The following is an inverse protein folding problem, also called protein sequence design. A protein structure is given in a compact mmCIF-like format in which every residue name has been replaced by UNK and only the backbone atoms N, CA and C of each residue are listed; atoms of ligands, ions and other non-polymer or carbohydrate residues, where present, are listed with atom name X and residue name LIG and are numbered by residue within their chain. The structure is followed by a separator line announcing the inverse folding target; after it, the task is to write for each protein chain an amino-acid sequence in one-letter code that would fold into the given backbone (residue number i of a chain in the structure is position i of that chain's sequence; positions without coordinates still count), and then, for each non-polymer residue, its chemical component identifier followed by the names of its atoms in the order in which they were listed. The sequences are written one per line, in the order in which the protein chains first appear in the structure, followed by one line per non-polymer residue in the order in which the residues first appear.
data_IF_786370258998
#
_entry.id   IF_786370258998
#
_cell.length_a   1.000
_cell.length_b   1.000
_cell.length_c   1.000
_cell.angle_alpha   90.00
_cell.angle_beta   90.00
_cell.angle_gamma   90.00
#
_symmetry.space_group_name_H-M   'P 1'
#
loop_
_entity.id
_entity.type
_entity.pdbx_description
1 polymer ?
#
# COMPACT_ATOMS: atom_id res chain seq x y z
N UNK A 1 -8.06 -17.11 -18.36
CA UNK A 1 -7.11 -17.16 -17.76
C UNK A 1 -6.23 -16.13 -17.86
N UNK A 2 -6.50 -14.70 -17.31
CA UNK A 2 -5.92 -13.49 -17.85
C UNK A 2 -4.73 -13.01 -17.41
N UNK A 3 -3.76 -12.44 -17.62
CA UNK A 3 -2.48 -11.88 -16.84
C UNK A 3 -2.71 -11.04 -16.40
N UNK A 4 -2.32 -10.62 -15.56
CA UNK A 4 -2.02 -9.68 -14.79
C UNK A 4 -1.15 -8.69 -15.58
N UNK A 5 -1.53 -7.73 -16.48
CA UNK A 5 -1.11 -6.30 -16.80
C UNK A 5 0.19 -5.83 -15.49
N UNK A 6 1.29 -6.42 -15.00
CA UNK A 6 2.06 -5.84 -14.21
C UNK A 6 2.36 -4.78 -15.04
N UNK A 7 2.06 -3.61 -15.01
CA UNK A 7 2.34 -2.10 -15.42
C UNK A 7 3.59 -1.65 -14.58
N UNK A 8 4.87 -2.19 -15.15
CA UNK A 8 5.90 -1.76 -14.78
C UNK A 8 5.94 -0.27 -15.01
N UNK A 9 5.46 0.71 -13.97
CA UNK A 9 5.96 1.79 -14.43
C UNK A 9 6.72 2.39 -13.90
N UNK A 10 7.98 2.07 -14.89
CA UNK A 10 9.60 2.51 -14.81
C UNK A 10 9.51 4.43 -14.58
N UNK A 11 9.55 4.88 -13.33
CA UNK A 11 9.90 5.94 -12.94
C UNK A 11 9.16 6.84 -12.12
N UNK A 12 7.69 6.38 -11.71
CA UNK A 12 7.15 6.73 -10.28
C UNK A 12 6.70 6.25 -9.70
N UNK A 13 7.08 6.52 -8.08
CA UNK A 13 7.01 5.53 -7.02
C UNK A 13 5.98 4.56 -7.08
N UNK A 14 6.53 3.13 -6.68
CA UNK A 14 5.84 1.78 -6.54
C UNK A 14 4.47 2.18 -6.60
N UNK A 15 3.16 2.24 -7.10
CA UNK A 15 2.03 2.40 -7.03
C UNK A 15 1.10 1.21 -7.14
N UNK A 16 0.55 0.60 -5.68
CA UNK A 16 -0.19 -0.35 -5.71
C UNK A 16 -1.46 -0.06 -5.97
N UNK A 17 -1.51 -1.05 -6.59
CA UNK A 17 -3.72 -1.17 -7.07
C UNK A 17 -4.22 -1.62 -5.45
N UNK A 18 -5.01 -1.31 -5.24
CA UNK A 18 -6.01 -1.53 -4.30
C UNK A 18 -5.73 -3.13 -3.86
N UNK A 19 -5.66 -3.94 -4.99
CA UNK A 19 -5.70 -5.38 -4.99
C UNK A 19 -4.37 -5.85 -4.50
N UNK A 20 -3.23 -4.78 -4.89
CA UNK A 20 -1.79 -5.39 -4.77
C UNK A 20 -1.65 -4.44 -3.30
N UNK A 21 -2.34 -3.49 -2.35
CA UNK A 21 -2.39 -3.11 -1.19
C UNK A 21 -2.53 -4.21 -0.67
N UNK A 22 -3.41 -4.51 -0.81
CA UNK A 22 -4.30 -5.57 0.13
C UNK A 22 -3.65 -7.05 0.26
N UNK A 23 -2.70 -7.57 -0.69
CA UNK A 23 -1.64 -8.70 -0.70
C UNK A 23 -0.60 -8.20 0.23
N UNK A 24 -0.37 -6.83 0.28
CA UNK A 24 0.96 -6.25 0.96
C UNK A 24 0.59 -6.38 2.42
N UNK A 25 -0.38 -6.07 2.98
CA UNK A 25 -1.29 -5.63 4.02
C UNK A 25 -1.81 -6.97 4.56
N UNK A 26 -1.85 -8.52 3.93
CA UNK A 26 -2.38 -9.69 4.40
C UNK A 26 -3.68 -10.05 4.56
N UNK A 27 -4.29 -8.97 3.63
CA UNK A 27 -5.88 -8.79 4.48
C UNK A 27 -6.51 -8.58 2.98
N UNK A 28 -7.97 -8.87 2.93
CA UNK A 28 -9.00 -9.06 1.97
C UNK A 28 -9.28 -7.58 1.34
N UNK A 29 -9.31 -7.94 0.46
CA UNK A 29 -9.44 -6.59 -0.55
C UNK A 29 -11.02 -5.97 -0.30
N UNK A 30 -12.01 -6.48 -0.04
CA UNK A 30 -13.30 -6.05 0.58
C UNK A 30 -12.95 -5.53 2.14
N UNK A 31 -12.14 -6.25 2.87
CA UNK A 31 -11.46 -5.11 4.41
C UNK A 31 -11.36 -3.66 3.85
N UNK A 32 -10.20 -3.74 3.02
CA UNK A 32 -9.53 -2.75 2.81
C UNK A 32 -10.31 -1.42 2.45
N UNK A 33 -10.82 -2.07 1.14
CA UNK A 33 -12.09 -1.07 0.01
C UNK A 33 -13.07 -0.82 0.91
N UNK A 34 -13.40 -1.19 2.11
CA UNK A 34 -14.97 -0.93 2.90
C UNK A 34 -14.28 0.04 4.07
N UNK A 35 -12.74 -0.16 4.58
CA UNK A 35 -12.35 0.88 5.53
C UNK A 35 -11.85 2.43 5.12
N UNK A 36 -10.96 1.83 3.88
CA UNK A 36 -10.67 3.23 2.74
C UNK A 36 -11.78 4.17 2.46
N UNK A 37 -13.07 3.25 2.38
CA UNK A 37 -14.27 4.36 2.14
C UNK A 37 -14.84 4.98 3.43
N UNK A 38 -14.80 4.92 4.98
CA UNK A 38 -14.84 4.96 6.17
C UNK A 38 -13.98 6.49 6.41
N UNK A 39 -12.84 6.04 6.02
CA UNK A 39 -11.82 6.76 6.09
C UNK A 39 -11.30 6.90 7.41
N UNK A 40 -10.90 5.70 7.28
CA UNK A 40 -10.90 4.80 9.54
C UNK A 40 -8.95 4.89 9.12
N UNK A 41 -8.64 5.04 8.37
CA UNK A 41 -7.19 4.85 8.25
C UNK A 41 -6.57 6.36 8.01
N UNK A 42 -5.90 6.69 9.64
CA UNK A 42 -5.59 8.15 9.34
C UNK A 42 -4.10 7.78 10.67
N UNK A 43 -3.61 9.23 9.96
CA UNK A 43 -1.85 9.17 10.20
C UNK A 43 -1.93 9.70 11.85
N UNK A 44 -0.63 9.96 12.50
CA UNK A 44 -0.75 10.22 14.20
C UNK A 44 -0.85 11.63 13.66
N UNK A 45 -0.94 12.42 12.95
CA UNK A 45 -1.37 13.52 12.97
C UNK A 45 -2.70 14.03 12.79
N UNK A 46 -3.33 12.98 13.08
CA UNK A 46 -5.19 12.91 12.36
C UNK A 46 -5.11 12.73 10.96
N UNK A 47 -4.62 13.39 9.84
CA UNK A 47 -4.57 13.51 8.40
C UNK A 47 -4.97 11.75 8.18
N UNK A 48 -6.31 11.75 7.42
CA UNK A 48 -7.10 10.69 6.50
C UNK A 48 -5.95 10.10 5.45
N UNK A 49 -5.39 9.18 5.29
CA UNK A 49 -4.85 8.61 4.53
C UNK A 49 -5.69 8.28 3.58
N UNK A 50 -6.02 9.29 2.21
CA UNK A 50 -7.02 8.69 1.13
C UNK A 50 -6.01 8.07 0.02
N UNK A 51 -6.51 7.08 -0.70
CA UNK A 51 -5.82 6.73 -2.22
C UNK A 51 -5.85 7.96 -3.37
N UNK A 52 -4.67 7.29 -3.57
CA UNK A 52 -4.78 8.52 -5.24
C UNK A 52 -5.84 7.76 -6.37
N UNK A 53 -6.34 8.74 -7.04
CA UNK A 53 -7.03 8.49 -8.00
C UNK A 53 -6.44 8.69 -9.44
N UNK A 54 -6.45 7.24 -10.30
CA UNK A 54 -5.98 7.84 -11.55
C UNK A 54 -7.10 8.62 -12.51
N UNK A 55 -6.70 9.16 -13.41
CA UNK A 55 -8.06 9.41 -14.35
C UNK A 55 -8.95 8.43 -15.16
N UNK A 56 -8.42 6.78 -14.88
CA UNK A 56 -9.86 6.20 -14.61
C UNK A 56 -10.83 6.10 -13.87
N UNK A 57 -10.18 6.48 -12.51
CA UNK A 57 -11.16 6.41 -11.29
C UNK A 57 -10.35 5.44 -11.14
N UNK A 58 -9.08 4.34 -11.08
CA UNK A 58 -8.55 3.54 -10.61
C UNK A 58 -8.52 4.09 -9.30
N UNK A 59 -8.12 3.49 -7.59
CA UNK A 59 -7.57 3.72 -7.02
C UNK A 59 -6.44 3.12 -7.01
N UNK A 60 -5.28 3.90 -6.30
CA UNK A 60 -3.61 3.54 -5.88
C UNK A 60 -3.63 3.97 -4.68
N UNK A 61 -2.16 3.65 -4.08
CA UNK A 61 -1.63 3.59 -3.08
C UNK A 61 -0.25 3.19 -3.23
N UNK A 62 0.78 4.50 -2.47
CA UNK A 62 2.01 4.49 -2.52
C UNK A 62 2.58 4.06 -1.46
N UNK A 63 3.97 3.48 -1.48
CA UNK A 63 4.40 2.56 -0.45
C UNK A 63 4.45 3.31 1.02
N UNK A 64 4.47 5.10 1.15
CA UNK A 64 4.00 5.74 1.97
C UNK A 64 3.16 5.87 3.10
N UNK A 65 1.95 5.44 1.62
CA UNK A 65 0.21 5.19 2.34
C UNK A 65 -0.01 3.68 3.25
N UNK A 66 0.99 2.87 2.33
CA UNK A 66 1.21 1.25 2.66
C UNK A 66 1.28 1.66 4.13
N UNK A 67 2.48 2.20 4.62
CA UNK A 67 2.99 2.31 5.57
C UNK A 67 2.33 2.81 7.14
N UNK A 68 1.84 4.06 6.72
CA UNK A 68 0.92 5.07 7.45
C UNK A 68 -0.37 3.90 7.71
N UNK A 69 -0.90 3.06 6.39
CA UNK A 69 -1.85 1.93 6.43
C UNK A 69 -1.98 1.39 7.13
N UNK A 70 -0.68 0.69 7.71
CA UNK A 70 0.12 -0.69 8.35
C UNK A 70 0.15 -0.11 10.01
N UNK A 71 1.28 1.28 10.16
CA UNK A 71 1.07 1.47 11.78
C UNK A 71 -0.28 2.17 11.62
N UNK A 72 -1.16 2.58 11.22
CA UNK A 72 -2.37 2.99 11.34
C UNK A 72 -3.13 1.64 12.22
N UNK A 73 -3.11 0.41 11.40
CA UNK A 73 -3.81 -1.02 11.65
C UNK A 73 -2.97 -1.49 13.63
N UNK A 74 -1.55 -0.97 13.54
CA UNK A 74 -0.66 -1.20 14.18
C UNK A 74 -1.97 -0.91 15.77
N UNK A 75 -1.61 0.96 15.91
CA UNK A 75 -2.36 1.67 16.44
C UNK A 75 -3.90 1.11 16.89
N UNK A 76 -4.91 0.95 15.72
CA UNK A 76 -6.16 0.41 16.42
C UNK A 76 -5.90 -1.04 17.08
N UNK A 77 -5.04 -1.98 16.93
CA UNK A 77 -4.77 -3.46 17.37
C UNK A 77 -5.25 -4.33 17.09
N UNK A 78 -5.75 -4.26 15.51
CA UNK A 78 -5.84 -4.74 13.99
C UNK A 78 -4.68 -5.95 13.43
N UNK A 79 -3.54 -5.38 13.83
CA UNK A 79 -2.37 -5.91 13.30
C UNK A 79 -1.48 -6.28 14.82
N UNK A 80 -0.85 -7.73 14.56
CA UNK A 80 0.14 -7.66 15.37
C UNK A 80 1.36 -7.61 14.94
N UNK A 81 2.57 -6.95 16.37
CA UNK A 81 3.88 -6.31 15.58
C UNK A 81 4.54 -7.20 14.38
N UNK A 82 4.19 -8.34 14.82
CA UNK A 82 4.60 -9.51 13.87
C UNK A 82 4.09 -9.40 12.18
N UNK A 83 2.37 -8.78 11.98
CA UNK A 83 2.24 -8.76 10.80
C UNK A 83 2.37 -6.95 10.74
N UNK A 84 2.86 -6.42 11.06
CA UNK A 84 3.36 -4.72 10.93
C UNK A 84 4.81 -5.12 10.31
N UNK A 85 5.55 -5.89 10.89
CA UNK A 85 6.96 -6.12 10.24
C UNK A 85 7.13 -6.95 9.04
N UNK A 86 6.06 -8.01 8.66
CA UNK A 86 6.18 -8.70 7.61
C UNK A 86 5.47 -7.60 6.21
N UNK A 87 4.33 -6.76 7.03
CA UNK A 87 4.60 -5.95 5.94
C UNK A 87 5.59 -5.19 5.18
N UNK A 88 6.19 -4.38 6.73
CA UNK A 88 7.74 -3.42 5.93
C UNK A 88 8.34 -4.27 5.48
N UNK A 89 8.70 -5.57 5.89
CA UNK A 89 9.57 -6.26 5.06
C UNK A 89 9.13 -6.66 3.45
N UNK A 90 8.31 -6.78 3.13
CA UNK A 90 7.45 -6.83 1.59
C UNK A 90 7.68 -5.39 1.03
N UNK A 91 7.31 -4.58 2.15
CA UNK A 91 7.79 -3.15 0.99
C UNK A 91 8.91 -2.70 1.34
N UNK A 92 9.92 -3.18 1.84
CA UNK A 92 11.48 -2.70 1.56
C UNK A 92 12.07 -3.74 0.64
N UNK A 93 11.58 -5.17 0.57
CA UNK A 93 12.13 -5.23 -0.63
C UNK A 93 11.15 -5.31 -2.29
N UNK A 94 10.03 -4.95 -1.68
CA UNK A 94 9.86 -3.92 -3.14
C UNK A 94 10.62 -2.40 -3.83
N UNK A 95 11.23 -1.62 -2.73
CA UNK A 95 11.64 -0.30 -2.76
C UNK A 95 13.41 -0.92 -3.36
N UNK A 96 13.76 -2.40 -3.23
CA UNK A 96 14.80 -2.38 -3.70
C UNK A 96 15.44 -2.75 -4.73
N UNK A 97 14.06 -2.90 -5.73
CA UNK A 97 13.69 -3.31 -7.08
C UNK A 97 13.62 -2.16 -7.72
N UNK A 98 13.61 -0.59 -7.30
CA UNK A 98 13.75 0.52 -7.83
C UNK A 98 15.11 1.35 -7.90
N UNK A 99 15.74 0.53 -7.35
CA UNK A 99 16.81 1.04 -6.36
C UNK A 99 18.07 1.13 -7.35
N UNK A 100 18.20 0.30 -8.19
CA UNK A 100 19.72 -0.41 -9.39
C UNK A 100 19.44 -0.32 -10.42
N UNK A 101 19.12 1.23 -11.46
CA UNK A 101 19.46 1.55 -12.13
C UNK A 101 19.88 3.31 -12.29
N UNK A 102 21.19 3.66 -11.19
CA UNK A 102 21.46 4.79 -11.79
C UNK A 102 22.66 4.84 -10.80
N UNK A 103 23.96 4.85 -11.70
CA UNK A 103 25.52 4.36 -11.32
C UNK A 103 26.54 4.43 -12.02
N UNK A 104 27.04 5.98 -12.33
CA UNK A 104 27.73 6.46 -13.17
C UNK A 104 28.36 5.87 -14.31
#
# INVERSE_FOLDING_TARGET
MMPADSTEVTGLEPTYSAREAAIVLTRSYSWLDQRVRKCEFTQPDGTVVRPLRSPGGYRYFTVEMLRDIATCCYRHRWFSFRELKSVFQALALADDHGAAADAP
#
